data_IF_719663027790
#
_entry.id   IF_719663027790
#
_cell.length_a   1.000
_cell.length_b   1.000
_cell.length_c   1.000
_cell.angle_alpha   90.00
_cell.angle_beta   90.00
_cell.angle_gamma   90.00
#
_symmetry.space_group_name_H-M   'P 1'
#
loop_
_entity.id
_entity.type
_entity.pdbx_description
1 polymer ?
#
# COMPACT_ATOMS: atom_id res chain seq x y z
N UNK A 1 -29.27 7.16 -9.04
CA UNK A 1 -29.34 8.61 -9.27
C UNK A 1 -29.44 9.48 -10.94
N UNK A 2 -28.29 8.15 -11.85
CA UNK A 2 -28.46 8.19 -13.31
C UNK A 2 -29.90 8.09 -13.72
N UNK A 3 -30.53 7.77 -13.27
CA UNK A 3 -32.27 7.10 -13.98
C UNK A 3 -33.22 8.11 -13.01
N UNK A 4 -33.05 9.26 -12.13
CA UNK A 4 -33.82 10.41 -11.92
C UNK A 4 -33.70 10.85 -12.80
N UNK A 5 -35.60 11.29 -13.08
CA UNK A 5 -35.48 12.61 -14.26
C UNK A 5 -34.86 13.90 -13.88
N UNK A 6 -34.76 15.08 -14.42
CA UNK A 6 -34.42 16.22 -14.09
C UNK A 6 -35.32 16.73 -12.96
N UNK A 7 -36.26 16.77 -13.49
CA UNK A 7 -37.89 17.36 -12.73
C UNK A 7 -37.62 16.73 -11.04
N UNK A 8 -37.17 15.91 -10.83
CA UNK A 8 -36.89 15.04 -9.56
C UNK A 8 -35.38 15.59 -8.66
N UNK A 9 -34.77 16.26 -9.41
CA UNK A 9 -32.56 16.73 -8.81
C UNK A 9 -33.01 17.45 -7.78
N UNK A 10 -34.33 17.98 -7.32
CA UNK A 10 -34.73 19.31 -6.09
C UNK A 10 -34.86 18.34 -5.00
N UNK A 11 -34.85 17.27 -5.03
CA UNK A 11 -34.71 15.81 -3.45
C UNK A 11 -33.19 15.27 -3.48
N UNK A 12 -32.29 15.93 -4.39
CA UNK A 12 -31.21 15.51 -4.07
C UNK A 12 -30.34 16.36 -2.88
N UNK A 13 -30.70 16.03 -2.37
CA UNK A 13 -29.72 17.11 -0.52
C UNK A 13 -28.67 16.19 -0.49
N UNK A 14 -27.92 16.86 0.58
CA UNK A 14 -26.92 16.29 0.98
C UNK A 14 -27.18 15.36 1.95
N UNK A 15 -28.32 15.56 2.81
CA UNK A 15 -28.72 14.41 3.90
C UNK A 15 -29.54 13.59 3.06
N UNK A 16 -30.03 13.44 1.78
CA UNK A 16 -30.43 12.09 1.22
C UNK A 16 -29.27 11.19 0.57
N UNK A 17 -28.37 11.80 0.12
CA UNK A 17 -27.29 11.38 -0.66
C UNK A 17 -26.47 10.47 1.09
N UNK A 18 -26.54 11.23 1.82
CA UNK A 18 -25.32 10.33 2.91
C UNK A 18 -26.74 9.16 3.27
N UNK A 19 -27.75 9.57 3.69
CA UNK A 19 -28.71 8.61 3.81
C UNK A 19 -28.45 7.16 2.70
N UNK A 20 -28.95 7.02 1.74
CA UNK A 20 -28.25 6.56 0.38
C UNK A 20 -27.12 5.56 0.65
N UNK A 21 -25.94 6.36 1.12
CA UNK A 21 -24.47 5.20 1.55
C UNK A 21 -24.91 4.98 2.45
N UNK A 22 -25.32 5.57 3.86
CA UNK A 22 -25.83 4.51 5.37
C UNK A 22 -26.68 3.55 4.49
N UNK A 23 -27.86 3.48 4.21
CA UNK A 23 -28.37 2.39 3.79
C UNK A 23 -28.05 1.43 2.69
N UNK A 24 -27.56 1.59 2.06
CA UNK A 24 -27.16 0.28 0.74
C UNK A 24 -26.08 -0.32 1.43
N UNK A 25 -26.58 -1.80 1.65
CA UNK A 25 -25.95 -2.59 1.91
C UNK A 25 -25.23 -3.23 0.53
N UNK A 26 -25.60 -3.15 -0.60
CA UNK A 26 -24.58 -3.80 -1.84
C UNK A 26 -23.01 -3.25 -2.28
N UNK A 27 -22.24 -4.36 -1.90
CA UNK A 27 -20.64 -4.25 -1.56
C UNK A 27 -20.50 -3.92 -2.97
N UNK A 28 -21.09 -4.31 -4.11
CA UNK A 28 -20.54 -3.83 -5.40
C UNK A 28 -21.02 -2.22 -5.95
N UNK A 29 -21.92 -1.89 -5.29
CA UNK A 29 -22.16 -0.21 -5.69
C UNK A 29 -21.46 1.40 -5.26
N UNK A 30 -20.77 0.95 -3.98
CA UNK A 30 -20.60 1.99 -3.28
C UNK A 30 -18.90 2.89 -4.32
N UNK A 31 -18.30 2.04 -5.06
CA UNK A 31 -17.38 2.47 -5.55
C UNK A 31 -17.69 3.82 -6.89
N UNK A 32 -18.74 3.18 -7.16
CA UNK A 32 -19.27 4.02 -8.26
C UNK A 32 -20.18 4.94 -7.78
N UNK A 33 -20.70 5.20 -6.52
CA UNK A 33 -21.63 6.23 -6.17
C UNK A 33 -21.20 7.41 -6.49
N UNK A 34 -19.74 7.79 -5.96
CA UNK A 34 -19.18 9.08 -6.20
C UNK A 34 -19.36 9.10 -7.73
N UNK A 35 -18.80 8.36 -8.29
CA UNK A 35 -19.14 8.75 -9.83
C UNK A 35 -20.30 9.14 -10.35
N UNK A 36 -21.66 8.77 -9.83
CA UNK A 36 -23.16 9.72 -10.11
C UNK A 36 -23.60 10.52 -9.78
N UNK A 37 -22.78 11.32 -8.49
CA UNK A 37 -23.61 12.26 -7.48
C UNK A 37 -22.95 13.18 -8.50
N UNK A 38 -23.97 14.42 -8.52
CA UNK A 38 -23.14 15.39 -8.78
C UNK A 38 -22.32 16.32 -7.87
N UNK A 39 -21.81 17.09 -8.61
CA UNK A 39 -20.42 17.47 -8.19
C UNK A 39 -21.24 18.34 -7.21
N UNK A 40 -22.25 19.11 -6.85
CA UNK A 40 -22.24 20.23 -6.12
C UNK A 40 -22.70 19.88 -4.80
N UNK A 41 -23.39 18.14 -4.71
CA UNK A 41 -23.13 17.71 -3.62
C UNK A 41 -22.17 16.78 -3.17
N UNK A 42 -21.32 16.69 -3.98
CA UNK A 42 -19.89 15.86 -3.53
C UNK A 42 -19.04 16.77 -2.33
N UNK A 43 -19.71 17.03 -1.13
CA UNK A 43 -19.44 17.86 -0.26
C UNK A 43 -18.60 16.56 0.64
N UNK A 44 -17.43 17.99 1.12
CA UNK A 44 -16.16 16.82 2.14
C UNK A 44 -16.86 15.34 2.64
N UNK A 45 -17.82 15.42 3.62
CA UNK A 45 -18.36 14.85 4.10
C UNK A 45 -19.18 13.51 3.91
N UNK A 46 -19.66 13.81 2.32
CA UNK A 46 -20.35 13.28 1.41
C UNK A 46 -18.95 12.01 0.77
N UNK A 47 -18.30 12.84 0.24
CA UNK A 47 -16.51 11.94 0.10
C UNK A 47 -16.46 11.46 1.07
N UNK A 48 -15.79 11.44 2.18
CA UNK A 48 -15.28 10.93 3.24
C UNK A 48 -16.03 9.87 3.39
N UNK A 49 -17.19 9.72 3.79
CA UNK A 49 -17.95 8.85 4.55
C UNK A 49 -18.36 7.51 2.63
N UNK A 50 -18.50 8.08 2.00
CA UNK A 50 -18.18 7.18 0.74
C UNK A 50 -16.75 6.57 0.41
N UNK A 51 -15.59 7.11 0.69
CA UNK A 51 -14.24 6.50 1.10
C UNK A 51 -14.32 5.74 1.91
N UNK A 52 -14.69 6.08 3.31
CA UNK A 52 -14.76 5.24 3.94
C UNK A 52 -15.60 3.52 4.13
N UNK A 53 -16.26 3.74 3.25
CA UNK A 53 -17.40 2.64 3.07
C UNK A 53 -16.73 2.03 1.99
N UNK A 54 -16.34 2.67 1.23
CA UNK A 54 -15.68 1.87 -0.07
C UNK A 54 -14.05 2.71 -0.45
N UNK A 55 -12.81 1.98 0.14
CA UNK A 55 -12.19 3.29 -0.49
C UNK A 55 -11.73 3.12 -1.98
N UNK A 56 -11.95 2.75 -2.80
CA UNK A 56 -12.08 2.40 -4.18
C UNK A 56 -12.40 3.78 -4.87
N UNK A 57 -13.67 4.71 -3.92
CA UNK A 57 -14.39 5.29 -4.06
C UNK A 57 -13.51 7.01 -4.27
N UNK A 58 -12.55 7.01 -3.87
CA UNK A 58 -11.55 8.01 -4.18
C UNK A 58 -11.36 8.03 -5.08
N UNK A 59 -11.75 7.10 -6.28
CA UNK A 59 -11.08 7.34 -7.29
C UNK A 59 -12.07 8.51 -8.06
N UNK A 60 -13.28 8.74 -7.65
CA UNK A 60 -13.94 9.90 -8.27
C UNK A 60 -14.02 11.21 -7.45
N UNK A 61 -13.17 11.19 -6.19
CA UNK A 61 -13.12 12.83 -5.51
C UNK A 61 -12.70 14.08 -6.69
N UNK A 62 -13.62 14.93 -6.27
CA UNK A 62 -13.53 16.01 -6.77
C UNK A 62 -12.05 16.91 -6.52
N UNK A 63 -11.21 16.98 -7.58
CA UNK A 63 -10.00 18.06 -7.63
C UNK A 63 -9.86 18.20 -6.06
N UNK A 64 -10.60 19.21 -5.73
CA UNK A 64 -10.60 20.07 -4.77
C UNK A 64 -10.36 19.07 -3.17
N UNK A 65 -10.78 17.83 -3.09
CA UNK A 65 -10.51 16.83 -1.92
C UNK A 65 -9.45 15.89 -2.29
N UNK A 66 -8.50 16.21 -3.51
CA UNK A 66 -7.42 15.33 -3.94
C UNK A 66 -6.41 15.66 -3.43
N UNK A 67 -6.20 15.57 -1.67
CA UNK A 67 -5.24 16.50 -1.40
C UNK A 67 -4.78 16.04 0.25
N UNK A 68 -3.43 15.75 0.85
CA UNK A 68 -3.12 15.82 2.24
C UNK A 68 -4.41 15.52 3.61
N UNK A 69 -4.89 16.84 3.28
CA UNK A 69 -5.46 16.89 4.91
C UNK A 69 -6.66 16.15 4.25
N UNK A 70 -6.90 15.78 3.37
CA UNK A 70 -8.39 14.80 3.10
C UNK A 70 -7.53 13.67 3.22
N UNK A 71 -6.53 12.83 2.50
CA UNK A 71 -5.89 11.43 2.72
C UNK A 71 -5.83 11.48 4.18
N UNK A 72 -5.47 12.42 5.11
CA UNK A 72 -4.95 12.37 6.54
C UNK A 72 -6.31 11.87 7.10
N UNK A 73 -7.64 12.02 7.15
CA UNK A 73 -8.96 11.72 7.49
C UNK A 73 -8.95 10.31 7.15
N UNK A 74 -8.48 9.93 5.79
CA UNK A 74 -8.75 8.68 5.55
C UNK A 74 -8.14 7.69 6.23
N UNK A 75 -6.78 7.99 7.03
CA UNK A 75 -6.11 7.00 7.38
C UNK A 75 -6.16 7.14 8.77
N UNK A 76 -7.01 8.70 9.31
CA UNK A 76 -6.98 7.87 10.67
C UNK A 76 -8.50 7.38 10.92
N UNK A 77 -8.78 7.20 9.91
CA UNK A 77 -10.55 5.98 9.92
C UNK A 77 -10.01 5.01 9.62
N UNK A 78 -8.88 4.41 9.47
CA UNK A 78 -8.07 2.71 9.14
C UNK A 78 -8.69 2.61 7.59
N UNK A 79 -8.50 3.91 6.72
CA UNK A 79 -8.84 3.60 5.05
C UNK A 79 -7.00 3.31 4.68
N UNK A 80 -6.37 2.41 4.73
CA UNK A 80 -5.41 2.99 4.03
C UNK A 80 -4.78 2.69 2.40
N UNK A 81 -5.75 1.57 2.04
CA UNK A 81 -5.71 0.78 0.80
C UNK A 81 -5.82 2.10 -0.28
N UNK A 82 -6.62 3.07 0.36
CA UNK A 82 -7.05 4.07 -0.62
C UNK A 82 -5.72 4.60 -1.46
N UNK A 83 -4.49 4.55 -1.25
CA UNK A 83 -3.24 4.77 -2.04
C UNK A 83 -2.99 3.98 -2.97
N UNK A 84 -3.40 2.82 -3.16
CA UNK A 84 -3.77 2.02 -4.37
C UNK A 84 -4.64 2.74 -5.64
N UNK A 85 -5.26 3.93 -5.23
CA UNK A 85 -6.35 4.25 -6.52
C UNK A 85 -6.27 5.68 -6.43
N UNK A 86 -5.47 6.29 -5.85
CA UNK A 86 -5.15 7.47 -5.95
C UNK A 86 -3.87 7.89 -7.68
N UNK A 87 -4.01 9.61 -7.58
CA UNK A 87 -2.85 9.81 -8.62
C UNK A 87 -1.74 10.16 -7.59
N UNK A 88 -0.51 10.06 -7.69
CA UNK A 88 0.56 9.99 -6.73
C UNK A 88 1.22 10.95 -6.82
N UNK A 89 0.73 12.20 -7.73
CA UNK A 89 1.21 13.40 -7.85
C UNK A 89 0.17 14.52 -6.82
N UNK A 90 -1.10 13.84 -6.26
CA UNK A 90 -1.97 14.75 -5.25
C UNK A 90 -1.45 14.19 -3.58
N UNK A 91 -0.43 13.49 -3.75
CA UNK A 91 0.00 13.01 -1.95
C UNK A 91 1.36 13.32 -1.91
N UNK A 92 1.62 14.19 -0.64
CA UNK A 92 2.59 14.22 -0.17
C UNK A 92 3.97 13.19 0.34
N UNK A 93 5.39 13.80 0.54
CA UNK A 93 5.47 11.80 0.96
C UNK A 93 5.56 11.49 2.50
N UNK A 94 5.54 12.42 3.17
CA UNK A 94 4.81 12.16 4.79
C UNK A 94 3.81 11.33 4.77
N UNK A 95 2.47 11.81 3.97
CA UNK A 95 1.30 11.14 3.96
C UNK A 95 1.32 10.13 3.48
N UNK A 96 2.15 9.70 2.56
CA UNK A 96 2.44 8.44 1.49
C UNK A 96 2.92 7.97 2.29
N UNK A 97 3.90 8.38 3.42
CA UNK A 97 4.80 6.90 3.94
C UNK A 97 4.13 6.40 5.29
N UNK A 98 3.04 7.60 6.00
CA UNK A 98 1.99 7.31 7.38
C UNK A 98 0.92 6.20 6.46
N UNK A 99 0.22 6.30 5.40
CA UNK A 99 0.05 5.20 5.00
C UNK A 99 0.07 3.88 4.75
N UNK A 100 1.60 3.74 3.81
CA UNK A 100 2.45 2.58 3.92
C UNK A 100 2.67 1.81 5.41
N UNK A 101 2.76 2.36 6.16
CA UNK A 101 3.12 2.42 7.11
C UNK A 101 2.16 1.53 8.21
N UNK A 102 0.95 1.89 7.64
CA UNK A 102 -0.45 0.90 8.16
C UNK A 102 -0.96 0.27 7.50
N UNK A 103 -0.78 -0.27 6.41
CA UNK A 103 -0.84 -1.17 5.84
C UNK A 103 -0.61 -2.63 6.26
N UNK A 104 -0.87 -3.58 6.21
CA UNK A 104 -0.28 -4.89 6.33
C UNK A 104 0.30 -5.45 5.45
N UNK A 105 1.38 -5.81 5.35
CA UNK A 105 2.52 -6.64 4.27
C UNK A 105 1.91 -7.67 3.57
N UNK A 106 0.91 -8.47 4.31
CA UNK A 106 0.19 -9.71 4.23
C UNK A 106 -1.11 -9.10 3.26
N UNK A 107 -1.53 -7.90 3.07
CA UNK A 107 -2.56 -7.49 2.09
C UNK A 107 -1.85 -7.05 1.06
N UNK A 108 -2.27 -7.97 -0.02
CA UNK A 108 -1.84 -8.27 -1.28
C UNK A 108 -1.65 -6.94 -2.36
N UNK A 109 -0.59 -6.24 -2.74
CA UNK A 109 -1.35 -5.92 -4.08
C UNK A 109 -1.34 -4.31 -3.66
N UNK A 110 -0.36 -3.24 -3.52
CA UNK A 110 -0.49 -2.12 -3.26
C UNK A 110 -0.52 -1.17 -5.23
N UNK A 111 0.04 -1.90 -5.55
CA UNK A 111 0.88 -1.08 -7.23
C UNK A 111 0.68 -1.74 -8.40
N UNK A 112 -0.53 -2.57 -8.92
CA UNK A 112 -0.59 -3.40 -10.08
C UNK A 112 -0.16 -2.61 -11.60
N UNK A 113 -0.89 -1.19 -11.00
CA UNK A 113 -0.18 -0.33 -12.79
C UNK A 113 0.45 0.35 -12.66
N UNK A 114 1.53 0.79 -11.48
CA UNK A 114 2.63 1.60 -11.24
C UNK A 114 3.78 1.07 -11.49
N UNK A 115 5.26 1.77 -12.38
CA UNK A 115 5.94 1.11 -13.33
C UNK A 115 7.21 2.02 -12.55
N UNK A 116 6.97 2.82 -11.81
CA UNK A 116 7.49 3.84 -10.68
C UNK A 116 6.85 4.90 -9.83
N UNK A 117 7.36 4.86 -8.74
CA UNK A 117 7.14 5.97 -7.86
C UNK A 117 7.44 7.50 -8.48
N UNK A 118 6.67 8.92 -8.41
CA UNK A 118 7.46 9.59 -8.61
C UNK A 118 7.94 10.67 -7.75
N UNK A 119 8.88 11.58 -8.32
CA UNK A 119 9.67 11.86 -7.48
C UNK A 119 10.20 12.46 -5.97
N UNK A 120 8.93 12.94 -5.95
CA UNK A 120 8.96 13.41 -4.67
C UNK A 120 8.41 12.53 -3.45
N UNK A 121 8.18 11.73 -3.97
CA UNK A 121 7.96 10.28 -3.23
C UNK A 121 8.81 9.38 -2.28
N UNK A 122 10.38 9.71 -3.30
CA UNK A 122 11.58 9.10 -3.21
C UNK A 122 12.40 9.50 -2.23
N UNK A 123 11.65 9.18 -0.58
CA UNK A 123 12.24 9.95 0.92
C UNK A 123 12.83 8.29 0.88
N UNK A 124 13.94 8.38 2.27
CA UNK A 124 14.00 7.13 2.55
C UNK A 124 13.21 6.73 3.13
N UNK A 125 12.42 6.97 3.53
CA UNK A 125 11.18 6.41 4.68
C UNK A 125 10.06 5.81 3.44
N UNK A 126 9.72 6.17 2.65
CA UNK A 126 8.53 5.47 1.52
C UNK A 126 9.81 4.40 1.18
N UNK A 127 11.29 4.51 0.80
CA UNK A 127 11.83 4.02 -0.04
C UNK A 127 11.76 2.13 1.01
N UNK A 128 12.03 2.81 2.06
CA UNK A 128 12.24 1.39 3.62
C UNK A 128 10.74 0.49 3.16
N UNK A 129 9.45 1.55 3.37
CA UNK A 129 8.07 1.18 3.36
C UNK A 129 7.89 0.26 2.15
N UNK A 130 8.48 0.86 1.44
CA UNK A 130 8.16 -0.03 -0.24
C UNK A 130 8.85 -1.13 -0.63
N UNK A 131 10.51 -1.06 0.15
CA UNK A 131 10.98 -2.25 0.74
C UNK A 131 10.21 -3.61 1.29
N UNK A 132 9.39 -3.07 2.48
CA UNK A 132 8.99 -3.79 3.47
C UNK A 132 7.54 -4.32 2.89
N UNK A 133 7.12 -3.59 1.86
CA UNK A 133 5.61 -4.68 1.26
C UNK A 133 5.76 -5.38 0.15
N UNK A 134 7.45 -5.30 -0.29
CA UNK A 134 7.95 -6.37 -1.34
C UNK A 134 8.30 -5.79 -2.64
N UNK A 135 7.66 -3.96 -2.61
CA UNK A 135 7.48 -3.41 -3.96
C UNK A 135 8.71 -3.13 -4.36
N UNK A 136 9.45 -3.69 -4.63
CA UNK A 136 11.15 -3.44 -5.23
C UNK A 136 11.19 -2.98 -6.51
N UNK A 137 10.20 -3.52 -7.16
CA UNK A 137 10.46 -2.84 -9.03
C UNK A 137 9.67 -1.52 -8.84
N UNK A 138 9.17 -0.81 -8.16
CA UNK A 138 8.67 0.55 -8.14
C UNK A 138 9.97 1.20 -7.75
N UNK A 139 10.84 0.85 -7.01
CA UNK A 139 11.79 1.55 -6.75
C UNK A 139 13.14 1.77 -7.51
N UNK A 140 14.03 2.96 -8.32
CA UNK A 140 14.72 3.00 -9.08
C UNK A 140 16.09 2.08 -8.35
N UNK A 141 17.40 1.46 -9.22
CA UNK A 141 18.13 0.71 -8.48
C UNK A 141 19.41 1.55 -8.15
N UNK A 142 19.49 3.01 -8.10
CA UNK A 142 20.12 4.21 -7.79
C UNK A 142 19.81 3.90 -6.29
N UNK A 143 18.55 3.82 -5.59
CA UNK A 143 18.27 3.47 -4.43
C UNK A 143 18.04 2.47 -3.59
N UNK A 144 18.60 1.50 -4.20
CA UNK A 144 18.75 0.34 -3.87
C UNK A 144 19.79 -0.18 -3.07
N UNK A 145 20.22 0.29 -1.67
CA UNK A 145 21.63 -0.15 -1.56
C UNK A 145 21.72 -1.47 -0.59
N UNK A 146 22.26 -1.66 0.34
CA UNK A 146 21.91 -3.17 1.07
C UNK A 146 20.96 -2.70 2.17
N UNK A 147 21.23 -1.52 2.63
CA UNK A 147 20.07 -1.60 3.78
C UNK A 147 18.59 -1.71 3.32
N UNK A 148 18.46 -0.92 1.70
CA UNK A 148 17.18 -1.08 1.20
C UNK A 148 16.75 -2.75 0.91
N UNK A 149 18.12 -3.82 0.20
CA UNK A 149 17.58 -5.32 0.45
C UNK A 149 17.78 -5.98 1.71
N UNK A 150 18.00 -5.78 2.88
CA UNK A 150 18.27 -5.88 4.17
C UNK A 150 16.79 -6.08 4.77
N UNK A 151 16.13 -4.61 4.56
CA UNK A 151 14.85 -4.06 5.11
C UNK A 151 13.97 -5.53 4.17
N UNK A 152 13.90 -5.45 2.94
CA UNK A 152 13.22 -6.31 1.92
C UNK A 152 13.16 -7.61 2.57
N UNK A 153 14.31 -7.88 2.54
CA UNK A 153 14.33 -9.73 3.15
C UNK A 153 13.77 -10.47 4.33
N UNK A 154 13.78 -9.13 5.55
CA UNK A 154 13.55 -9.35 6.93
C UNK A 154 12.23 -8.97 6.64
N UNK A 155 11.23 -9.00 6.17
CA UNK A 155 9.69 -8.93 5.92
C UNK A 155 9.61 -9.84 4.81
N UNK A 156 10.13 -10.17 3.91
CA UNK A 156 10.02 -11.19 2.88
C UNK A 156 10.77 -12.02 2.27
N UNK A 157 11.24 -12.62 3.02
CA UNK A 157 12.56 -13.68 2.86
C UNK A 157 12.60 -14.47 1.40
N UNK A 158 11.39 -14.65 1.17
CA UNK A 158 11.38 -15.15 -0.65
C UNK A 158 12.12 -14.14 -1.62
N UNK A 159 12.37 -12.59 -1.08
CA UNK A 159 12.98 -11.59 -1.90
C UNK A 159 14.75 -11.93 -2.15
N UNK A 160 14.95 -12.94 -0.95
CA UNK A 160 16.55 -13.59 -1.38
C UNK A 160 17.09 -13.04 -2.82
N UNK A 161 15.83 -13.83 -3.54
CA UNK A 161 16.33 -13.93 -4.98
C UNK A 161 16.21 -13.11 -5.59
N UNK A 162 16.12 -11.59 -5.34
CA UNK A 162 16.22 -10.30 -6.04
C UNK A 162 17.51 -9.60 -5.32
N UNK A 163 17.85 -10.14 -4.34
CA UNK A 163 19.67 -9.60 -3.69
C UNK A 163 20.55 -9.76 -4.20
N UNK A 164 20.96 -8.59 -5.03
CA UNK A 164 22.40 -8.75 -6.01
C UNK A 164 23.56 -9.33 -5.32
N UNK A 165 23.93 -9.45 -5.69
CA UNK A 165 25.63 -11.10 -5.41
C UNK A 165 26.69 -10.30 -4.33
N UNK A 166 26.62 -9.07 -4.76
CA UNK A 166 27.45 -7.93 -4.21
C UNK A 166 27.09 -7.24 -2.62
N UNK A 167 25.78 -7.67 -2.59
CA UNK A 167 25.33 -7.94 -0.88
C UNK A 167 24.78 -8.99 -0.48
N UNK A 168 25.39 -10.19 -0.77
CA UNK A 168 24.81 -11.40 -0.60
C UNK A 168 25.75 -11.89 0.22
N UNK A 169 25.36 -11.57 1.75
CA UNK A 169 26.39 -12.06 3.04
C UNK A 169 25.62 -12.92 3.66
N UNK A 170 26.14 -13.62 4.98
CA UNK A 170 25.30 -14.09 6.02
C UNK A 170 24.81 -13.23 6.73
N UNK A 171 24.84 -12.34 6.88
CA UNK A 171 23.64 -11.57 7.59
C UNK A 171 22.69 -11.51 6.68
N UNK A 172 22.46 -11.18 5.44
CA UNK A 172 21.33 -11.27 4.64
C UNK A 172 20.59 -12.75 4.59
N UNK A 173 21.75 -13.43 4.03
CA UNK A 173 20.87 -14.87 4.14
C UNK A 173 19.85 -14.89 5.72
N UNK A 174 20.50 -14.65 6.83
CA UNK A 174 19.44 -14.89 8.24
C UNK A 174 18.71 -14.80 7.95
N UNK A 175 18.80 -13.27 7.86
CA UNK A 175 17.85 -12.25 8.09
C UNK A 175 16.34 -12.88 6.92
N UNK A 176 16.63 -13.01 5.80
CA UNK A 176 15.77 -14.06 5.24
C UNK A 176 15.42 -15.29 5.63
N UNK A 177 16.20 -16.32 6.08
CA UNK A 177 15.15 -17.28 7.12
C UNK A 177 14.97 -17.02 8.04
N UNK A 178 15.16 -15.92 9.03
CA UNK A 178 14.15 -15.84 9.84
C UNK A 178 12.86 -15.11 9.58
N UNK A 179 13.13 -14.48 8.43
CA UNK A 179 11.53 -14.14 7.50
C UNK A 179 10.53 -15.36 7.08
N UNK A 180 11.63 -16.63 6.98
CA UNK A 180 10.73 -17.32 5.72
C UNK A 180 12.07 -18.40 5.32
N UNK A 181 11.96 -19.29 6.43
CA UNK A 181 13.19 -20.10 6.43
C UNK A 181 12.93 -21.47 4.65
N UNK A 182 11.76 -21.61 4.85
CA UNK A 182 11.77 -22.64 3.13
C UNK A 182 11.83 -21.71 2.33
N UNK A 183 11.27 -20.56 2.06
CA UNK A 183 11.84 -19.46 0.86
C UNK A 183 12.81 -19.36 0.51
N UNK A 184 13.20 -18.83 1.29
CA UNK A 184 14.72 -18.46 1.44
C UNK A 184 15.97 -19.04 1.24
N UNK A 185 16.02 -20.39 1.77
CA UNK A 185 16.84 -21.62 2.18
C UNK A 185 17.21 -22.34 0.61
N UNK A 186 16.39 -21.94 -0.46
CA UNK A 186 16.98 -22.53 -1.95
C UNK A 186 17.65 -21.50 -2.91
N UNK A 187 17.80 -19.93 -2.39
CA UNK A 187 18.53 -19.46 -3.09
C UNK A 187 19.53 -18.35 -2.36
N UNK A 188 20.14 -19.23 -0.85
CA UNK A 188 21.08 -19.15 -0.02
C UNK A 188 22.53 -19.48 -0.74
N UNK A 189 23.36 -19.00 -1.34
CA UNK A 189 24.30 -19.10 -2.46
C UNK A 189 25.34 -20.19 -1.48
N UNK A 190 26.16 -21.60 -2.24
CA UNK A 190 27.12 -22.26 -1.55
C UNK A 190 28.13 -21.86 -0.66
N UNK A 191 28.80 -20.69 -1.14
CA UNK A 191 29.99 -20.12 -0.16
C UNK A 191 29.50 -19.56 0.95
N UNK A 192 27.83 -19.15 1.25
CA UNK A 192 27.61 -18.65 2.56
C UNK A 192 27.29 -19.71 3.53
N UNK A 193 26.65 -21.22 2.60
CA UNK A 193 26.89 -22.80 3.82
C UNK A 193 27.72 -22.99 3.94
N UNK A 194 28.85 -22.38 5.00
CA UNK A 194 29.89 -22.75 5.56
C UNK A 194 28.93 -23.41 6.63
N UNK A 195 30.14 -24.45 7.25
CA UNK A 195 29.71 -24.85 9.23
C UNK A 195 29.12 -23.73 10.45
N UNK A 196 29.94 -22.86 9.99
CA UNK A 196 29.56 -21.52 11.19
C UNK A 196 28.45 -20.73 10.25
N UNK A 197 27.86 -20.76 9.22
CA UNK A 197 26.84 -20.33 8.98
C UNK A 197 25.54 -21.33 9.47
N UNK A 198 25.70 -22.86 8.83
CA UNK A 198 24.35 -23.22 9.92
C UNK A 198 24.35 -23.89 11.77
N UNK A 199 25.91 -23.19 12.28
CA UNK A 199 25.88 -23.27 13.49
C UNK A 199 24.39 -22.25 13.98
N UNK A 200 24.90 -20.86 13.55
CA UNK A 200 24.13 -20.01 13.95
C UNK A 200 22.81 -20.24 13.30
N UNK A 201 22.28 -21.02 12.35
CA UNK A 201 20.66 -21.21 11.88
C UNK A 201 19.70 -21.97 12.68
N UNK A 202 21.20 -23.29 13.73
CA UNK A 202 20.44 -23.89 14.75
C UNK A 202 20.50 -23.23 15.89
N UNK A 203 21.41 -22.29 16.42
CA UNK A 203 21.12 -21.60 17.28
C UNK A 203 19.77 -20.82 17.56
N UNK A 204 19.64 -20.03 16.40
CA UNK A 204 18.26 -19.33 15.68
C UNK A 204 17.06 -19.60 15.78
N UNK A 205 16.80 -21.36 15.95
CA UNK A 205 16.22 -22.31 16.04
C UNK A 205 15.70 -21.75 14.51
N UNK A 206 15.95 -21.60 13.23
CA UNK A 206 15.25 -20.95 12.47
C UNK A 206 14.74 -22.30 11.32
N UNK A 207 14.64 -23.43 11.46
CA UNK A 207 13.60 -24.55 10.94
C UNK A 207 12.49 -25.27 12.05
N UNK A 208 13.06 -24.63 13.39
CA UNK A 208 12.04 -25.40 14.63
C UNK A 208 10.54 -24.79 14.40
N UNK A 209 9.94 -25.48 13.65
CA UNK A 209 8.34 -25.34 13.64
C UNK A 209 7.68 -26.60 13.13
#
# INVERSE_FOLDING_TARGET
>A
FRLLPDEYHYILTEDFVLHALQNNRSYVGYCHLLEVIPDQLKTWKVCLIACIMHFAAVKYLPKRFQNDTFYEELIEHRQYDFISYIKLDTISAPVFEKALSKIDVKSSILFHDIKKLPKHLLTEGVIYEMARHGEMNLIPTVYKDRNFYLTAVRYQGSDLDKVPEKYMDTEMCLAALESNAYAAQKYIPDRIKTSNFWKKVVEKRLFSS
#
